data_IF_311275414061
#
_entry.id   IF_311275414061
#
_cell.length_a   1.000
_cell.length_b   1.000
_cell.length_c   1.000
_cell.angle_alpha   90.00
_cell.angle_beta   90.00
_cell.angle_gamma   90.00
#
_symmetry.space_group_name_H-M   'P 1'
#
loop_
_entity.id
_entity.type
_entity.pdbx_description
1 polymer ?
#
# COMPACT_ATOMS: atom_id res chain seq x y z
N UNK A 1 -16.52 12.06 -19.85
CA UNK A 1 -16.10 10.91 -20.30
C UNK A 1 -14.28 10.84 -19.75
N UNK A 2 -13.67 11.77 -19.95
CA UNK A 2 -12.07 11.85 -19.41
C UNK A 2 -12.30 11.86 -18.29
N UNK A 3 -13.13 12.49 -17.21
CA UNK A 3 -13.23 12.16 -15.72
C UNK A 3 -13.77 11.31 -15.38
N UNK A 4 -14.39 10.05 -15.71
CA UNK A 4 -14.86 8.66 -15.23
C UNK A 4 -13.20 7.93 -15.77
N UNK A 5 -12.73 8.32 -16.35
CA UNK A 5 -11.67 7.60 -17.06
C UNK A 5 -10.40 8.01 -15.81
N UNK A 6 -10.23 9.11 -15.67
CA UNK A 6 -9.13 9.33 -14.23
C UNK A 6 -9.62 8.64 -13.27
N UNK A 7 -11.15 9.04 -12.70
CA UNK A 7 -11.55 8.26 -11.43
C UNK A 7 -11.30 6.59 -11.55
N UNK A 8 -11.50 6.03 -12.58
CA UNK A 8 -11.03 4.58 -13.09
C UNK A 8 -10.03 4.06 -12.79
N UNK A 9 -9.12 4.84 -13.27
CA UNK A 9 -7.71 4.44 -13.41
C UNK A 9 -7.25 4.34 -11.58
N UNK A 10 -7.24 5.94 -11.49
CA UNK A 10 -7.26 6.31 -9.92
C UNK A 10 -7.41 4.99 -9.13
N UNK A 11 -9.14 4.54 -9.07
CA UNK A 11 -9.26 3.31 -7.99
C UNK A 11 -8.54 2.57 -8.29
N UNK A 12 -8.31 1.60 -9.75
CA UNK A 12 -7.76 0.74 -9.68
C UNK A 12 -6.08 0.47 -9.81
N UNK A 13 -6.01 1.49 -9.98
CA UNK A 13 -4.23 1.69 -10.38
C UNK A 13 -3.45 2.17 -9.21
N UNK A 14 -4.28 2.64 -8.38
CA UNK A 14 -4.20 3.90 -7.46
C UNK A 14 -4.22 3.29 -5.97
N UNK A 15 -5.55 3.24 -5.78
CA UNK A 15 -6.28 3.57 -4.75
C UNK A 15 -6.37 1.58 -4.09
N UNK A 16 -6.67 0.68 -4.99
CA UNK A 16 -6.60 -0.77 -4.55
C UNK A 16 -5.55 -0.75 -4.18
N UNK A 17 -4.44 -0.81 -5.69
CA UNK A 17 -3.32 -1.71 -5.02
C UNK A 17 -2.48 -1.09 -3.58
N UNK A 18 -2.46 0.06 -3.22
CA UNK A 18 -1.97 0.83 -2.28
C UNK A 18 -3.03 0.11 -1.13
N UNK A 19 -4.26 -0.18 -0.66
CA UNK A 19 -5.18 -0.79 -0.08
C UNK A 19 -4.48 -2.18 0.37
N UNK A 20 -4.23 -3.18 -1.12
CA UNK A 20 -4.05 -4.34 -0.96
C UNK A 20 -2.49 -4.37 -0.40
N UNK A 21 -1.71 -3.79 -0.74
CA UNK A 21 0.07 -3.62 0.04
C UNK A 21 -0.16 -3.61 1.38
N UNK A 22 -1.29 -2.27 1.91
CA UNK A 22 -1.33 -1.94 3.18
C UNK A 22 -1.69 -3.72 3.95
N UNK A 23 -2.71 -4.21 3.38
CA UNK A 23 -3.41 -5.31 3.78
C UNK A 23 -2.57 -6.62 4.09
N UNK A 24 -1.68 -6.80 2.72
CA UNK A 24 -0.57 -7.64 2.89
C UNK A 24 0.70 -7.51 3.81
N UNK A 25 1.03 -6.44 3.92
CA UNK A 25 2.08 -5.80 5.38
C UNK A 25 1.43 -6.28 6.72
N UNK A 26 0.35 -5.74 6.66
CA UNK A 26 -0.55 -6.32 8.08
C UNK A 26 -0.40 -7.73 8.30
N UNK A 27 -0.98 -8.46 7.59
CA UNK A 27 -0.94 -10.54 7.08
C UNK A 27 0.62 -10.64 7.30
N UNK A 28 1.38 -9.95 6.69
CA UNK A 28 3.05 -10.49 7.31
C UNK A 28 3.27 -10.39 8.31
N UNK A 29 3.10 -9.17 8.97
CA UNK A 29 3.56 -8.51 10.41
C UNK A 29 2.77 -9.48 11.39
N UNK A 30 1.45 -9.62 11.02
CA UNK A 30 0.79 -10.73 12.23
C UNK A 30 1.12 -12.55 11.57
N UNK A 31 1.94 -12.88 10.55
CA UNK A 31 2.04 -13.95 10.22
C UNK A 31 0.64 -14.74 10.13
N UNK A 32 -0.60 -14.23 9.41
CA UNK A 32 -1.88 -14.88 9.17
C UNK A 32 -1.35 -15.16 7.38
N UNK A 33 -2.30 -15.72 7.02
CA UNK A 33 -2.50 -16.73 5.58
C UNK A 33 -3.31 -15.50 4.46
N UNK A 34 -2.93 -14.78 3.41
CA UNK A 34 -3.23 -14.10 2.14
C UNK A 34 -4.55 -15.15 1.72
N UNK A 35 -4.59 -16.34 1.69
CA UNK A 35 -5.26 -17.06 1.29
C UNK A 35 -6.60 -16.84 1.98
N UNK A 36 -6.82 -16.53 2.88
CA UNK A 36 -8.44 -16.49 3.72
C UNK A 36 -8.86 -15.35 3.24
N UNK A 37 -10.40 -15.73 3.54
CA UNK A 37 -10.96 -14.86 3.49
C UNK A 37 -11.47 -13.73 4.08
N UNK A 38 -10.42 -13.70 5.80
CA UNK A 38 -10.64 -12.44 6.34
C UNK A 38 -9.41 -11.45 5.54
N UNK A 39 -8.52 -11.64 4.94
CA UNK A 39 -7.38 -11.13 3.70
C UNK A 39 -8.20 -10.17 3.26
N UNK A 40 -9.29 -10.99 2.09
CA UNK A 40 -10.04 -10.32 1.08
C UNK A 40 -10.57 -8.90 1.83
N UNK A 41 -11.45 -9.77 2.62
CA UNK A 41 -12.23 -8.76 3.23
C UNK A 41 -11.64 -7.59 3.92
N UNK A 42 -10.50 -7.80 4.47
CA UNK A 42 -9.85 -6.75 4.72
C UNK A 42 -9.46 -5.26 3.85
N UNK A 43 -8.95 -6.38 2.64
CA UNK A 43 -8.23 -5.36 1.73
C UNK A 43 -9.37 -4.56 1.16
N UNK A 44 -10.66 -5.39 0.90
CA UNK A 44 -11.92 -4.58 0.09
C UNK A 44 -12.52 -3.50 1.22
N UNK A 45 -12.62 -3.73 2.89
CA UNK A 45 -12.12 -2.49 3.64
C UNK A 45 -11.24 -1.73 3.17
N UNK A 46 -10.66 -1.73 3.46
CA UNK A 46 -9.27 -0.91 3.12
C UNK A 46 -9.25 0.30 1.91
N UNK A 47 -9.69 -0.47 0.93
CA UNK A 47 -9.82 -0.10 -0.82
C UNK A 47 -11.27 1.36 -0.58
N UNK A 48 -12.07 0.65 0.18
CA UNK A 48 -13.48 1.34 0.03
C UNK A 48 -13.16 3.04 1.39
N UNK A 49 -12.28 2.69 2.06
CA UNK A 49 -12.03 3.65 2.85
C UNK A 49 -11.39 4.49 2.16
N UNK A 50 -9.94 4.15 1.77
CA UNK A 50 -9.10 4.73 1.20
C UNK A 50 -10.16 5.54 -0.47
N UNK A 51 -10.61 4.99 -1.25
CA UNK A 51 -11.51 5.54 -2.35
C UNK A 51 -12.62 6.55 -1.39
N UNK A 52 -13.05 6.48 -0.55
CA UNK A 52 -14.06 7.72 0.17
C UNK A 52 -12.67 8.67 0.41
N UNK A 53 -12.09 8.48 1.58
CA UNK A 53 -11.29 9.94 1.99
C UNK A 53 -10.44 10.49 0.62
N UNK A 54 -9.80 9.47 -0.11
CA UNK A 54 -9.63 10.53 -1.30
C UNK A 54 -10.42 11.04 -1.99
N UNK A 55 -11.07 10.22 -2.36
CA UNK A 55 -12.40 11.27 -2.93
C UNK A 55 -12.59 12.60 -2.39
N UNK A 56 -13.35 12.53 -1.21
CA UNK A 56 -13.31 14.01 0.09
C UNK A 56 -12.17 14.83 -0.35
N UNK A 57 -10.45 14.60 -0.35
CA UNK A 57 -9.63 15.16 -0.82
C UNK A 57 -9.60 16.03 -1.78
N UNK A 58 -10.14 15.17 -3.19
CA UNK A 58 -10.19 16.08 -4.48
C UNK A 58 -11.40 16.57 -4.54
N UNK A 59 -12.30 16.83 -3.64
CA UNK A 59 -13.33 17.71 -3.39
C UNK A 59 -13.27 18.56 -2.69
N UNK A 60 -11.77 19.23 -1.64
CA UNK A 60 -11.82 19.63 -0.96
C UNK A 60 -12.07 19.88 0.00
N UNK A 61 -12.41 19.01 0.79
CA UNK A 61 -13.22 18.59 2.22
C UNK A 61 -12.12 18.01 3.60
N UNK A 62 -11.13 18.13 2.40
CA UNK A 62 -9.58 17.84 3.45
C UNK A 62 -8.66 18.02 2.76
N UNK A 63 -7.70 18.75 3.42
CA UNK A 63 -6.42 19.63 3.00
C UNK A 63 -5.57 18.07 3.00
N UNK A 64 -4.47 18.98 2.40
CA UNK A 64 -3.33 18.36 1.83
C UNK A 64 -2.32 17.72 3.17
N UNK A 65 -1.55 16.37 3.10
CA UNK A 65 -1.41 15.67 4.22
C UNK A 65 -2.01 14.88 5.04
N UNK A 66 -3.36 15.67 5.79
CA UNK A 66 -4.59 14.96 6.30
C UNK A 66 -5.18 13.77 6.18
N UNK A 67 -5.58 13.62 4.62
CA UNK A 67 -5.81 12.64 3.85
C UNK A 67 -5.25 11.28 4.48
N UNK A 68 -4.13 11.44 4.36
CA UNK A 68 -3.13 10.10 4.55
C UNK A 68 -3.46 9.82 6.24
N UNK A 69 -2.98 10.53 7.02
CA UNK A 69 -3.27 10.50 8.45
C UNK A 69 -4.44 9.87 8.85
N UNK A 70 -5.91 10.28 8.42
CA UNK A 70 -6.77 10.05 8.52
C UNK A 70 -7.03 8.45 7.68
N UNK A 71 -6.53 7.98 6.65
CA UNK A 71 -6.27 6.59 6.55
C UNK A 71 -5.53 6.11 6.72
N UNK A 72 -4.36 6.14 7.32
CA UNK A 72 -3.84 5.27 8.37
C UNK A 72 -3.95 4.97 9.42
N UNK A 73 -4.98 6.12 10.20
CA UNK A 73 -5.26 5.77 11.11
C UNK A 73 -6.84 4.99 11.50
N UNK A 74 -7.54 5.33 10.13
CA UNK A 74 -8.86 4.07 10.46
C UNK A 74 -8.30 2.72 10.01
N UNK A 75 -6.88 2.29 9.26
CA UNK A 75 -6.80 1.12 8.85
C UNK A 75 -5.81 0.62 10.50
N UNK A 76 -5.78 1.26 11.12
CA UNK A 76 -5.01 0.45 12.09
C UNK A 76 -6.06 0.22 13.23
N UNK A 77 -7.25 0.99 13.48
CA UNK A 77 -8.54 0.67 13.82
C UNK A 77 -9.33 -0.15 13.38
N UNK A 78 -9.52 -0.56 12.17
CA UNK A 78 -9.86 -1.66 11.73
C UNK A 78 -8.83 -3.24 12.07
N UNK A 79 -7.79 -2.95 11.81
CA UNK A 79 -6.48 -3.87 12.03
C UNK A 79 -7.05 -4.46 13.41
N UNK A 80 -7.23 -3.23 14.34
CA UNK A 80 -7.47 -3.98 15.92
C UNK A 80 -8.84 -4.55 16.15
N UNK A 81 -10.04 -3.36 15.67
CA UNK A 81 -11.34 -4.34 15.92
C UNK A 81 -11.70 -5.47 15.04
N UNK A 82 -11.42 -5.43 13.83
CA UNK A 82 -11.54 -6.61 12.78
C UNK A 82 -11.07 -7.73 12.62
N UNK A 83 -9.32 -7.24 12.31
CA UNK A 83 -8.64 -8.17 12.44
C UNK A 83 -7.77 -8.85 13.51
N UNK A 84 -8.59 -8.34 14.89
CA UNK A 84 -8.22 -8.73 16.27
C UNK A 84 -6.36 -8.48 16.61
N UNK A 85 -6.30 -7.73 15.84
CA UNK A 85 -4.44 -7.30 15.80
C UNK A 85 -4.11 -6.56 17.11
N UNK A 86 -3.06 -6.86 17.65
CA UNK A 86 -2.28 -6.01 18.82
C UNK A 86 -2.09 -4.86 18.53
N UNK A 87 -2.63 -3.80 19.20
CA UNK A 87 -1.97 -2.15 18.42
C UNK A 87 -0.82 -1.94 17.93
N UNK A 88 0.13 -2.36 18.79
CA UNK A 88 1.50 -1.99 18.73
C UNK A 88 1.79 -2.84 16.63
N UNK A 89 1.52 -3.95 17.02
CA UNK A 89 1.63 -4.81 15.77
C UNK A 89 0.62 -4.25 14.32
N UNK A 90 -0.52 -3.53 14.77
CA UNK A 90 -1.26 -2.75 13.74
C UNK A 90 -0.40 -1.19 13.51
N UNK A 91 0.36 -0.99 14.09
CA UNK A 91 0.73 0.57 14.12
C UNK A 91 2.14 0.05 13.25
N UNK A 92 2.92 -0.73 14.00
CA UNK A 92 4.01 -1.14 13.25
C UNK A 92 3.94 -1.58 11.56
N UNK A 93 2.66 -2.64 11.28
CA UNK A 93 2.50 -2.56 10.08
C UNK A 93 2.31 -1.60 8.98
N UNK A 94 1.45 -0.58 9.48
CA UNK A 94 1.09 -0.05 8.60
C UNK A 94 1.94 1.38 8.32
N UNK A 95 2.78 1.43 9.64
CA UNK A 95 3.89 2.76 9.49
C UNK A 95 4.79 2.01 8.17
N UNK A 96 5.27 0.65 8.69
CA UNK A 96 6.36 0.02 7.64
C UNK A 96 5.33 0.03 6.10
N UNK A 97 3.96 -0.09 6.12
CA UNK A 97 3.75 -0.30 4.59
C UNK A 97 3.94 1.20 4.08
N UNK A 98 3.87 2.45 5.00
CA UNK A 98 4.37 3.80 4.62
C UNK A 98 5.75 4.18 4.13
N UNK A 99 6.68 3.54 5.09
CA UNK A 99 7.82 3.29 4.62
C UNK A 99 8.34 2.68 2.98
N UNK A 100 7.85 1.59 2.62
CA UNK A 100 8.01 0.87 1.19
C UNK A 100 7.23 1.93 0.26
N UNK A 101 5.83 2.35 0.67
CA UNK A 101 5.15 3.08 -0.31
C UNK A 101 6.09 4.46 -0.65
N UNK A 102 7.09 5.07 0.47
CA UNK A 102 7.81 6.05 0.14
C UNK A 102 9.27 5.62 -0.77
N UNK A 103 9.61 4.78 -0.32
CA UNK A 103 10.87 4.08 -1.03
C UNK A 103 10.20 3.85 -2.50
N UNK A 104 9.12 3.08 -2.58
CA UNK A 104 8.56 3.02 -3.98
C UNK A 104 8.37 3.92 -5.38
N UNK A 105 7.84 5.15 -4.33
CA UNK A 105 7.37 6.26 -5.23
C UNK A 105 8.99 7.17 -5.45
N UNK A 106 10.17 7.04 -4.17
CA UNK A 106 11.17 7.72 -4.62
C UNK A 106 11.77 6.99 -5.48
N UNK A 107 11.77 5.90 -5.94
CA UNK A 107 12.87 5.05 -6.76
C UNK A 107 12.52 5.30 -8.29
N UNK A 108 11.03 5.26 -8.11
CA UNK A 108 9.85 5.59 -9.61
C UNK A 108 10.19 6.46 -10.19
N UNK A 109 10.10 7.79 -9.47
CA UNK A 109 10.02 9.34 -9.63
C UNK A 109 11.86 9.19 -9.65
N UNK A 110 12.71 8.58 -9.53
CA UNK A 110 14.33 9.27 -9.76
C UNK A 110 14.50 8.08 -11.06
N UNK A 111 13.86 7.17 -11.47
CA UNK A 111 13.75 6.80 -12.81
C UNK A 111 13.29 7.31 -13.48
N UNK A 112 12.01 7.98 -13.22
CA UNK A 112 11.26 8.85 -14.30
C UNK A 112 11.69 10.11 -14.93
N UNK A 113 12.95 10.92 -13.55
CA UNK A 113 13.88 11.86 -13.77
C UNK A 113 15.10 11.29 -14.67
N UNK A 114 15.58 10.06 -14.47
CA UNK A 114 16.48 9.60 -15.42
C UNK A 114 16.07 9.57 -17.03
N UNK A 115 14.53 9.16 -17.13
CA UNK A 115 14.39 8.86 -18.89
C UNK A 115 13.61 10.21 -19.39
N UNK A 116 12.95 10.79 -18.53
CA UNK A 116 12.62 12.21 -19.29
C UNK A 116 13.38 13.62 -18.97
N UNK A 117 14.39 13.88 -17.98
CA UNK A 117 14.77 14.65 -17.31
C UNK A 117 14.06 15.69 -16.12
N UNK A 118 15.15 16.24 -15.63
CA UNK A 118 14.61 16.94 -14.06
C UNK A 118 13.26 17.84 -14.81
N UNK A 119 13.52 18.83 -15.62
CA UNK A 119 12.74 19.62 -15.99
C UNK A 119 11.36 19.38 -16.56
N UNK A 120 11.78 18.59 -17.41
CA UNK A 120 9.67 17.31 -17.85
C UNK A 120 9.57 16.59 -16.90
N UNK A 121 10.08 16.51 -15.98
CA UNK A 121 9.33 15.28 -15.08
C UNK A 121 8.37 16.26 -14.38
N UNK A 122 9.15 17.39 -13.94
CA UNK A 122 8.90 18.95 -12.96
C UNK A 122 7.92 19.13 -13.30
N UNK A 123 7.77 19.60 -14.82
CA UNK A 123 6.07 20.20 -15.75
C UNK A 123 5.58 19.21 -15.57
N UNK A 124 5.72 18.01 -15.99
CA UNK A 124 4.13 16.64 -16.10
C UNK A 124 3.54 16.43 -14.78
N UNK A 125 4.54 16.57 -13.73
CA UNK A 125 3.92 16.76 -12.02
C UNK A 125 3.29 17.60 -11.50
N UNK A 126 3.46 18.96 -12.20
CA UNK A 126 2.88 20.20 -11.87
C UNK A 126 1.85 20.76 -12.55
N UNK A 127 1.78 19.96 -13.36
CA UNK A 127 0.43 20.25 -14.54
C UNK A 127 -0.80 19.49 -13.77
N UNK A 128 -1.32 20.34 -12.71
CA UNK A 128 -2.48 19.49 -12.17
C UNK A 128 -3.48 19.87 -12.68
N UNK A 129 -3.63 21.78 -12.89
CA UNK A 129 -4.56 22.32 -13.80
C UNK A 129 -5.52 21.69 -14.81
N UNK A 130 -4.52 21.15 -15.90
CA UNK A 130 -5.38 20.32 -17.55
C UNK A 130 -5.69 18.98 -16.91
N UNK A 131 -6.97 18.32 -17.38
CA UNK A 131 -7.42 16.83 -17.32
C UNK A 131 -6.01 16.00 -17.66
N UNK A 132 -5.32 16.52 -18.83
CA UNK A 132 -4.45 15.91 -19.56
C UNK A 132 -3.34 15.62 -18.27
N UNK A 133 -2.79 16.50 -17.73
CA UNK A 133 -1.89 17.06 -16.63
C UNK A 133 -1.83 15.90 -15.59
N UNK A 134 -3.35 15.61 -15.55
CA UNK A 134 -4.50 14.61 -14.27
C UNK A 134 -3.71 13.27 -14.83
N UNK A 135 -3.96 12.71 -15.79
CA UNK A 135 -4.11 11.82 -16.18
C UNK A 135 -2.66 11.22 -16.35
N UNK A 136 -1.61 11.91 -17.17
CA UNK A 136 -0.26 12.07 -16.95
C UNK A 136 0.02 11.51 -15.69
N UNK A 137 0.17 12.36 -14.25
CA UNK A 137 0.48 12.02 -13.21
C UNK A 137 0.10 11.10 -12.63
N UNK A 138 -1.50 10.15 -12.87
CA UNK A 138 -2.28 9.44 -12.49
C UNK A 138 -1.34 7.97 -13.44
N UNK A 139 -0.92 8.02 -14.43
CA UNK A 139 -0.25 7.03 -15.18
C UNK A 139 1.17 6.91 -15.03
N UNK A 140 1.91 7.99 -14.09
CA UNK A 140 3.08 8.13 -13.60
C UNK A 140 2.98 7.46 -12.02
N UNK A 141 2.26 7.23 -11.80
CA UNK A 141 2.06 6.53 -10.38
C UNK A 141 1.83 4.91 -10.74
N UNK A 142 1.52 4.42 -11.57
CA UNK A 142 1.19 3.10 -11.70
C UNK A 142 2.87 2.22 -11.38
N UNK A 143 3.61 2.23 -12.14
CA UNK A 143 4.95 1.79 -11.44
C UNK A 143 5.18 1.71 -10.14
N UNK A 144 4.97 3.11 -9.70
CA UNK A 144 5.09 2.99 -8.08
C UNK A 144 4.32 1.79 -7.26
N UNK A 145 2.76 2.07 -7.39
CA UNK A 145 1.88 0.89 -7.11
C UNK A 145 2.52 -0.39 -7.29
N UNK A 146 2.82 -0.94 -8.65
CA UNK A 146 2.86 -1.90 -9.19
C UNK A 146 4.24 -2.50 -8.07
N UNK A 147 4.84 -1.93 -8.11
CA UNK A 147 6.24 -1.94 -7.18
C UNK A 147 6.10 -1.97 -5.83
N UNK A 148 5.83 -1.28 -5.47
CA UNK A 148 5.09 -1.86 -4.01
C UNK A 148 4.23 -2.71 -3.06
N UNK A 149 3.08 -3.17 -3.95
CA UNK A 149 3.02 -4.53 -4.32
C UNK A 149 3.69 -5.43 -4.42
N UNK A 150 4.92 -5.37 -5.53
CA UNK A 150 6.16 -6.49 -5.85
C UNK A 150 6.64 -6.80 -3.76
N UNK A 151 6.97 -5.64 -3.44
CA UNK A 151 8.33 -5.51 -2.14
C UNK A 151 7.47 -6.45 -1.53
N UNK A 152 6.00 -5.63 -1.28
CA UNK A 152 5.47 -6.12 0.23
C UNK A 152 5.08 -8.03 0.25
N UNK A 153 4.67 -7.86 -0.94
CA UNK A 153 4.32 -9.68 -1.69
C UNK A 153 6.01 -10.59 -1.33
N UNK A 154 7.11 -9.97 -1.55
CA UNK A 154 8.47 -10.67 -1.58
C UNK A 154 8.57 -10.33 0.27
N UNK A 155 8.54 -9.36 1.38
CA UNK A 155 8.37 -9.18 2.49
C UNK A 155 7.60 -10.14 3.00
N UNK A 156 6.34 -10.85 2.40
CA UNK A 156 5.43 -11.44 2.98
C UNK A 156 6.04 -12.84 2.97
N UNK A 157 6.46 -12.91 1.29
CA UNK A 157 7.18 -14.43 1.65
C UNK A 157 8.65 -15.18 2.14
N UNK A 158 9.25 -13.89 2.46
CA UNK A 158 10.81 -13.93 2.92
C UNK A 158 9.87 -14.16 5.02
N UNK A 159 9.41 -13.80 4.88
CA UNK A 159 8.49 -13.99 6.54
C UNK A 159 8.15 -14.89 6.96
N UNK A 160 7.50 -15.56 5.54
CA UNK A 160 6.78 -17.05 5.53
C UNK A 160 7.96 -18.10 5.78
N UNK A 161 8.70 -17.70 4.96
CA UNK A 161 10.12 -18.61 4.56
C UNK A 161 10.95 -18.98 6.29
N UNK A 162 11.53 -17.04 6.73
CA UNK A 162 11.95 -17.58 8.10
C UNK A 162 10.89 -18.03 9.31
N UNK A 163 9.83 -17.99 9.22
CA UNK A 163 8.80 -18.72 10.02
C UNK A 163 9.16 -20.61 10.04
N UNK A 164 8.89 -20.91 8.72
CA UNK A 164 9.03 -22.58 8.55
C UNK A 164 10.97 -22.73 8.93
N UNK A 165 11.25 -22.11 8.71
CA UNK A 165 12.87 -22.60 9.42
C UNK A 165 13.01 -22.50 10.70
N UNK A 166 12.29 -21.85 11.60
CA UNK A 166 12.52 -21.78 12.65
C UNK A 166 11.49 -22.53 13.17
N UNK A 167 10.75 -23.40 12.95
CA UNK A 167 9.34 -24.34 13.30
C UNK A 167 10.18 -26.11 12.69
N UNK A 168 11.23 -25.77 11.71
CA UNK A 168 11.75 -27.08 11.38
C UNK A 168 12.73 -27.21 12.53
N UNK A 169 13.95 -25.83 12.82
CA UNK A 169 14.67 -26.14 13.92
C UNK A 169 14.39 -26.79 15.47
N UNK A 170 13.04 -26.40 15.73
CA UNK A 170 12.54 -26.07 16.98
C UNK A 170 12.22 -27.35 16.92
N UNK A 171 11.36 -28.92 16.00
CA UNK A 171 11.43 -29.91 15.84
C UNK A 171 12.38 -30.56 15.76
N UNK A 172 13.50 -30.34 15.51
CA UNK A 172 14.65 -31.03 15.68
C UNK A 172 15.23 -31.01 16.74
N UNK A 173 15.18 -30.16 17.24
CA UNK A 173 15.87 -29.95 18.69
C UNK A 173 15.24 -30.84 19.56
N UNK A 174 14.23 -30.82 19.64
CA UNK A 174 12.53 -31.68 20.32
C UNK A 174 13.16 -33.05 19.86
N UNK A 175 13.24 -33.96 18.36
CA UNK A 175 13.66 -34.88 18.40
C UNK A 175 15.08 -35.40 18.65
N UNK A 176 16.53 -34.66 19.00
CA UNK A 176 17.43 -34.89 19.47
C UNK A 176 16.84 -35.22 21.09
N UNK A 177 16.88 -34.51 21.50
CA UNK A 177 16.18 -34.64 23.04
C UNK A 177 15.41 -35.79 23.76
N UNK A 178 15.15 -36.83 22.71
CA UNK A 178 13.96 -38.20 23.26
C UNK A 178 14.86 -38.91 23.12
#
# INVERSE_FOLDING_TARGET
MKTLILFLVDILFGYVPQAAGCAICLFAVTNQNLRSRKFWLTTGIFSAIAIVIRTAYNINLIDFGFHTIIIWSIFILVAIGYNKVPAMRSICSILLSGIFITDTELITAGSMILIFGSENFTKMMNDTETMDGRIVKAICGIPANILFVIVVLVFYFIKAALKRRKLQKEAQTISENL
#
